data_IF_110909742121
#
_entry.id   IF_110909742121
#
_cell.length_a   1.000
_cell.length_b   1.000
_cell.length_c   1.000
_cell.angle_alpha   90.00
_cell.angle_beta   90.00
_cell.angle_gamma   90.00
#
_symmetry.space_group_name_H-M   'P 1'
#
loop_
_entity.id
_entity.type
_entity.pdbx_description
1 polymer ?
#
# COMPACT_ATOMS: atom_id res chain seq x y z
N UNK A 1 -14.54 17.52 -15.59
CA UNK A 1 -14.73 16.58 -14.62
C UNK A 1 -14.00 16.72 -13.46
N UNK A 2 -14.92 17.38 -12.18
CA UNK A 2 -14.30 17.84 -11.25
C UNK A 2 -12.83 16.97 -10.80
N UNK A 3 -12.66 15.82 -10.47
CA UNK A 3 -11.91 15.02 -10.05
C UNK A 3 -10.66 15.32 -10.72
N UNK A 4 -10.93 15.64 -11.70
CA UNK A 4 -9.62 15.55 -12.91
C UNK A 4 -8.83 17.17 -13.10
N UNK A 5 -10.00 17.88 -12.76
CA UNK A 5 -9.49 19.35 -12.03
C UNK A 5 -9.21 19.44 -11.02
N UNK A 6 -9.29 18.83 -9.91
CA UNK A 6 -8.86 18.76 -8.52
C UNK A 6 -7.13 17.86 -9.27
N UNK A 7 -6.77 16.80 -9.66
CA UNK A 7 -5.47 16.57 -9.68
C UNK A 7 -4.55 17.16 -10.54
N UNK A 8 -5.23 18.41 -11.15
CA UNK A 8 -4.39 18.96 -12.12
C UNK A 8 -4.20 20.07 -11.60
N UNK A 9 -5.27 20.48 -10.33
CA UNK A 9 -4.32 22.07 -9.48
C UNK A 9 -3.52 21.49 -8.15
N UNK A 10 -3.70 20.16 -8.04
CA UNK A 10 -2.72 19.45 -6.93
C UNK A 10 -1.56 19.12 -7.88
N UNK A 11 -1.12 19.16 -9.34
CA UNK A 11 -0.22 19.45 -10.73
C UNK A 11 0.90 17.98 -10.40
N UNK A 12 -0.74 17.26 -10.28
CA UNK A 12 -0.07 15.45 -10.01
C UNK A 12 0.94 15.27 -11.38
N UNK A 13 1.80 15.32 -11.50
CA UNK A 13 2.95 14.32 -12.88
C UNK A 13 2.56 12.87 -12.76
N UNK A 14 2.77 11.80 -11.83
CA UNK A 14 2.57 10.61 -11.91
C UNK A 14 1.89 9.79 -11.32
N UNK A 15 1.27 8.45 -12.00
CA UNK A 15 0.79 7.69 -10.99
C UNK A 15 0.89 6.49 -11.04
N UNK A 16 1.70 6.03 -9.65
CA UNK A 16 2.38 4.34 -9.43
C UNK A 16 1.31 3.35 -8.84
N UNK A 17 0.40 2.60 -10.23
CA UNK A 17 -0.24 1.81 -9.92
C UNK A 17 0.16 0.34 -9.70
N UNK A 18 -0.19 -0.02 -8.43
CA UNK A 18 0.05 -1.34 -7.88
C UNK A 18 -0.58 -2.57 -8.35
N UNK A 19 -1.97 -2.44 -8.97
CA UNK A 19 -2.67 -3.50 -9.03
C UNK A 19 -2.45 -4.19 -10.41
N UNK A 20 -3.01 -5.46 -10.23
CA UNK A 20 -2.79 -6.23 -11.45
C UNK A 20 -3.18 -5.91 -12.39
N UNK A 21 -3.19 -6.70 -13.15
CA UNK A 21 -3.64 -6.50 -14.97
C UNK A 21 -5.54 -6.21 -15.00
N UNK A 22 -5.97 -7.79 -14.26
CA UNK A 22 -7.21 -8.26 -14.14
C UNK A 22 -8.24 -6.72 -13.38
N UNK A 23 -7.35 -6.14 -12.40
CA UNK A 23 -7.67 -5.41 -11.28
C UNK A 23 -8.03 -3.87 -12.14
N UNK A 24 -6.50 -3.59 -13.16
CA UNK A 24 -6.64 -2.32 -13.90
C UNK A 24 -7.77 -2.30 -15.32
N UNK A 25 -7.88 -3.74 -15.85
CA UNK A 25 -9.11 -4.04 -16.59
C UNK A 25 -10.52 -3.81 -16.06
N UNK A 26 -10.66 -4.12 -15.13
CA UNK A 26 -12.25 -3.75 -14.58
C UNK A 26 -12.20 -2.28 -13.95
N UNK A 27 -11.59 -1.67 -13.57
CA UNK A 27 -11.26 -0.41 -13.07
C UNK A 27 -10.36 0.73 -13.57
N UNK A 28 -9.94 0.65 -14.65
CA UNK A 28 -8.93 1.36 -15.80
C UNK A 28 -9.03 3.24 -14.87
N UNK A 29 -6.85 3.55 -15.14
CA UNK A 29 -7.38 4.90 -14.19
C UNK A 29 -7.74 6.04 -15.24
N UNK A 30 -8.92 7.11 -14.60
CA UNK A 30 -9.78 8.18 -15.51
C UNK A 30 -8.49 9.35 -15.29
N UNK A 31 -7.23 9.55 -15.38
CA UNK A 31 -6.35 10.49 -15.24
C UNK A 31 -6.01 11.06 -16.15
N UNK A 32 -5.55 12.94 -16.55
CA UNK A 32 -5.08 13.55 -18.06
C UNK A 32 -3.72 12.23 -18.36
N UNK A 33 -4.14 12.77 -19.82
CA UNK A 33 -3.12 11.68 -20.76
C UNK A 33 -1.64 12.41 -20.64
N UNK A 34 -1.39 13.73 -19.87
CA UNK A 34 -0.60 14.10 -20.04
C UNK A 34 0.53 13.39 -17.92
N UNK A 35 -0.41 12.67 -17.57
CA UNK A 35 0.28 12.21 -16.09
C UNK A 35 0.48 10.84 -16.98
N UNK A 36 1.97 10.46 -16.54
CA UNK A 36 2.34 9.27 -16.76
C UNK A 36 1.98 8.70 -15.70
N UNK A 37 1.63 7.35 -16.51
CA UNK A 37 0.97 6.14 -16.00
C UNK A 37 2.19 4.88 -15.29
N UNK A 38 3.04 4.47 -14.71
CA UNK A 38 3.80 3.50 -14.32
C UNK A 38 3.11 2.34 -13.34
N UNK A 39 3.05 1.45 -14.49
CA UNK A 39 2.50 0.16 -13.32
C UNK A 39 3.36 -0.85 -12.84
N UNK A 40 3.04 -1.32 -11.45
CA UNK A 40 4.12 -2.09 -11.38
C UNK A 40 3.13 -3.65 -10.06
N UNK A 41 1.68 -4.26 -10.89
CA UNK A 41 1.34 -5.19 -10.12
C UNK A 41 1.76 -5.98 -9.55
N UNK A 42 1.50 -6.39 -8.33
CA UNK A 42 1.20 -7.63 -7.43
C UNK A 42 0.18 -7.92 -6.73
N UNK A 43 0.34 -9.35 -6.20
CA UNK A 43 -1.03 -9.66 -5.48
C UNK A 43 -0.06 -10.31 -3.89
N UNK A 44 -0.65 -9.37 -2.54
CA UNK A 44 0.40 -10.49 -1.96
C UNK A 44 -0.29 -11.76 -1.86
N UNK A 45 0.83 -12.81 -0.88
CA UNK A 45 0.77 -14.15 -1.04
C UNK A 45 -0.28 -13.93 0.46
N UNK A 46 -1.34 -15.36 -0.32
CA UNK A 46 -2.22 -16.07 0.22
C UNK A 46 -3.66 -15.35 0.17
N UNK A 47 -3.50 -14.13 -0.38
CA UNK A 47 -4.77 -13.33 -0.89
C UNK A 47 -5.99 -14.37 -1.52
N UNK A 48 -5.59 -14.71 -2.74
CA UNK A 48 -6.41 -15.72 -3.45
C UNK A 48 -7.16 -16.77 -2.89
N UNK A 49 -6.35 -17.58 -1.82
CA UNK A 49 -6.32 -18.25 -0.46
C UNK A 49 -7.92 -18.01 0.22
N UNK A 50 -7.32 -16.96 0.63
CA UNK A 50 -8.40 -15.95 1.75
C UNK A 50 -9.42 -15.79 0.99
N UNK A 51 -9.50 -14.70 0.16
CA UNK A 51 -10.78 -14.29 -0.97
C UNK A 51 -11.52 -15.68 -1.19
N UNK A 52 -11.10 -17.09 -1.34
CA UNK A 52 -11.86 -18.08 -1.74
C UNK A 52 -12.27 -18.31 -0.47
N UNK A 53 -11.97 -18.73 0.87
CA UNK A 53 -12.19 -19.23 2.25
C UNK A 53 -13.91 -18.00 2.36
N UNK A 54 -13.20 -17.05 2.42
CA UNK A 54 -14.36 -16.00 2.65
C UNK A 54 -15.39 -16.39 2.24
N UNK A 55 -15.89 -16.66 0.49
CA UNK A 55 -16.65 -16.60 -0.13
C UNK A 55 -17.32 -18.47 0.10
N UNK A 56 -16.49 -18.81 0.57
CA UNK A 56 -16.65 -19.95 0.76
C UNK A 56 -17.52 -19.84 2.19
N UNK A 57 -18.05 -19.42 3.56
CA UNK A 57 -18.42 -18.92 4.08
C UNK A 57 -17.67 -19.57 5.01
N UNK A 58 -16.07 -20.29 5.06
CA UNK A 58 -15.51 -21.35 5.97
C UNK A 58 -14.75 -20.50 6.74
N UNK A 59 -14.37 -18.95 6.38
CA UNK A 59 -13.48 -18.65 7.47
C UNK A 59 -13.88 -17.74 8.45
N UNK A 60 -13.75 -17.68 10.07
CA UNK A 60 -14.29 -17.32 10.75
C UNK A 60 -13.40 -15.40 10.94
N UNK A 61 -14.33 -14.81 11.89
CA UNK A 61 -13.04 -13.15 11.85
C UNK A 61 -12.07 -13.64 12.84
N UNK A 62 -12.15 -14.64 13.91
CA UNK A 62 -10.33 -14.80 14.63
C UNK A 62 -9.34 -15.19 13.23
N UNK A 63 -9.47 -15.90 12.39
CA UNK A 63 -9.11 -16.82 11.46
C UNK A 63 -8.82 -15.34 10.33
N UNK A 64 -9.49 -14.99 10.21
CA UNK A 64 -9.69 -14.05 9.30
C UNK A 64 -8.52 -12.66 9.76
N UNK A 65 -8.64 -12.60 11.11
CA UNK A 65 -7.96 -11.40 11.67
C UNK A 65 -6.22 -12.15 11.21
N UNK A 66 -6.11 -13.51 12.09
CA UNK A 66 -5.05 -14.19 12.04
C UNK A 66 -4.09 -13.99 10.76
N UNK A 67 -5.31 -14.47 9.44
CA UNK A 67 -4.44 -14.66 8.52
C UNK A 67 -4.22 -13.15 7.46
N UNK A 68 -4.89 -12.30 8.42
CA UNK A 68 -4.63 -10.22 7.77
C UNK A 68 -3.10 -9.95 8.60
N UNK A 69 -2.76 -10.38 9.52
CA UNK A 69 -1.46 -9.95 10.42
C UNK A 69 -0.56 -10.94 9.60
N UNK A 70 -0.77 -12.28 9.38
CA UNK A 70 0.58 -13.02 8.85
C UNK A 70 1.12 -12.52 7.44
N UNK A 71 -0.54 -11.82 6.68
CA UNK A 71 0.05 -11.52 5.50
C UNK A 71 0.09 -10.30 5.61
N UNK A 72 0.17 -9.28 5.98
CA UNK A 72 0.69 -7.55 6.22
C UNK A 72 2.50 -8.11 6.77
N UNK A 73 2.99 -8.92 7.72
CA UNK A 73 4.13 -9.63 7.80
C UNK A 73 4.86 -9.48 6.24
N UNK A 74 4.44 -10.56 5.44
CA UNK A 74 4.89 -10.80 4.49
C UNK A 74 4.48 -9.81 3.31
N UNK A 75 3.73 -9.14 3.32
CA UNK A 75 3.56 -8.11 2.08
C UNK A 75 4.98 -7.27 2.42
N UNK A 76 5.22 -7.36 3.94
CA UNK A 76 6.51 -5.95 3.97
C UNK A 76 8.05 -6.40 3.29
N UNK A 77 7.77 -8.07 3.71
CA UNK A 77 9.14 -8.50 3.22
C UNK A 77 9.61 -9.21 2.19
N UNK A 78 8.13 -10.17 1.31
CA UNK A 78 8.54 -10.52 0.41
C UNK A 78 8.26 -9.75 -1.47
N UNK A 79 7.52 -8.11 -0.67
CA UNK A 79 7.91 -7.64 -1.98
C UNK A 79 8.88 -6.39 -1.99
N UNK A 80 9.65 -6.71 -1.52
CA UNK A 80 10.96 -5.27 -1.91
C UNK A 80 11.31 -4.87 -3.12
N UNK A 81 11.39 -5.54 -3.60
CA UNK A 81 11.64 -5.00 -5.23
C UNK A 81 10.86 -3.87 -5.83
N UNK A 82 9.38 -3.91 -5.23
CA UNK A 82 8.67 -2.76 -5.72
C UNK A 82 8.44 -1.57 -5.07
N UNK A 83 8.84 -1.85 -3.31
CA UNK A 83 9.24 -0.80 -2.87
C UNK A 83 10.51 0.14 -3.34
N UNK A 84 11.34 -0.84 -3.78
CA UNK A 84 12.49 -0.13 -4.25
C UNK A 84 12.46 0.98 -5.76
N UNK A 85 11.32 -0.06 -6.67
CA UNK A 85 10.72 0.48 -7.81
C UNK A 85 10.11 2.00 -7.30
N UNK A 86 9.75 1.78 -6.69
CA UNK A 86 8.56 3.06 -6.16
C UNK A 86 9.78 4.43 -5.46
N UNK A 87 10.52 4.18 -4.89
CA UNK A 87 11.32 5.16 -4.78
C UNK A 87 11.97 5.25 -5.51
N UNK A 88 12.81 4.55 -6.70
CA UNK A 88 13.69 5.20 -7.79
C UNK A 88 12.68 5.79 -8.61
N UNK A 89 11.25 5.78 -8.61
CA UNK A 89 10.54 6.01 -9.64
C UNK A 89 10.48 8.00 -8.83
N UNK A 90 9.96 7.86 -7.71
CA UNK A 90 9.75 8.90 -6.91
C UNK A 90 10.98 10.17 -7.19
N UNK A 91 12.05 9.62 -6.95
CA UNK A 91 13.96 10.56 -7.61
C UNK A 91 13.58 10.78 -9.01
N UNK A 92 12.72 10.01 -10.03
CA UNK A 92 12.76 10.07 -11.54
C UNK A 92 12.18 12.35 -11.36
N UNK A 93 13.05 12.85 -12.54
CA UNK A 93 12.72 13.94 -13.21
C UNK A 93 11.25 14.04 -12.89
N UNK A 94 10.06 13.50 -13.33
CA UNK A 94 8.82 13.72 -13.12
C UNK A 94 8.13 12.54 -12.22
N UNK A 95 8.66 12.11 -11.35
CA UNK A 95 8.45 11.28 -9.85
C UNK A 95 7.48 11.94 -9.01
N UNK A 96 7.22 13.11 -8.93
CA UNK A 96 6.82 13.77 -7.99
C UNK A 96 5.91 15.05 -8.42
N UNK A 97 4.81 15.53 -8.13
CA UNK A 97 3.70 15.09 -7.60
C UNK A 97 3.34 14.11 -7.90
N UNK A 98 2.92 12.70 -7.01
CA UNK A 98 2.89 11.61 -7.52
C UNK A 98 1.14 11.08 -6.39
N UNK A 99 0.64 10.13 -7.42
CA UNK A 99 -0.36 9.59 -7.01
C UNK A 99 0.18 8.10 -6.76
N UNK A 100 0.47 7.34 -5.49
CA UNK A 100 0.33 5.66 -5.36
C UNK A 100 -1.23 4.77 -4.78
N UNK A 101 -1.42 4.17 -5.42
CA UNK A 101 -2.48 3.39 -5.26
C UNK A 101 -2.70 2.12 -5.54
N UNK A 102 -3.41 1.10 -4.74
CA UNK A 102 -3.87 0.14 -5.24
C UNK A 102 -5.16 -0.07 -5.79
N UNK A 103 -5.80 -1.11 -5.39
CA UNK A 103 -7.36 -1.38 -5.76
C UNK A 103 -8.30 -0.68 -4.34
N UNK A 104 -7.93 -0.98 -3.36
CA UNK A 104 -8.60 -0.16 -2.36
C UNK A 104 -7.83 0.67 -1.49
N UNK A 105 -6.69 1.08 -1.89
CA UNK A 105 -5.93 1.96 -1.26
C UNK A 105 -5.69 1.75 0.49
N UNK A 106 -5.54 0.09 0.89
CA UNK A 106 -5.27 -0.25 2.22
C UNK A 106 -4.04 -0.84 2.27
N UNK A 107 -4.15 -2.51 1.85
CA UNK A 107 -3.06 -3.02 1.99
C UNK A 107 -1.41 -2.49 0.99
N UNK A 108 -1.64 -3.05 0.33
CA UNK A 108 -0.48 -2.89 -0.81
C UNK A 108 -0.10 -0.91 -1.03
N UNK A 109 -0.53 -0.54 -0.48
CA UNK A 109 -0.63 1.15 -0.59
C UNK A 109 -0.30 1.53 0.92
N UNK A 110 -1.14 1.02 1.88
CA UNK A 110 -0.23 1.39 3.38
C UNK A 110 0.90 0.97 3.97
N UNK A 111 1.38 -0.05 3.18
CA UNK A 111 2.72 -0.53 3.63
C UNK A 111 3.67 0.09 2.69
N UNK A 112 3.54 0.26 1.15
CA UNK A 112 4.25 1.05 0.75
C UNK A 112 4.61 2.59 1.24
N UNK A 113 3.08 3.35 1.37
CA UNK A 113 3.26 4.71 1.89
C UNK A 113 4.09 4.91 3.51
N UNK A 114 3.81 3.62 4.52
CA UNK A 114 4.30 3.62 5.70
C UNK A 114 5.99 3.52 5.65
N UNK A 115 6.53 2.71 5.04
CA UNK A 115 8.06 2.24 4.67
C UNK A 115 8.32 4.23 4.00
N UNK A 116 7.74 4.47 3.28
CA UNK A 116 8.00 5.72 2.68
C UNK A 116 8.25 6.67 3.58
N UNK A 117 7.28 7.08 4.14
CA UNK A 117 6.89 8.28 5.17
C UNK A 117 8.48 7.58 6.52
N UNK A 118 8.40 6.80 6.75
CA UNK A 118 9.72 6.48 7.83
C UNK A 118 10.72 6.33 7.30
N UNK A 119 10.99 6.35 5.82
CA UNK A 119 12.24 6.73 5.40
C UNK A 119 12.34 7.88 5.60
N UNK A 120 11.71 9.17 5.39
CA UNK A 120 12.10 10.31 5.32
C UNK A 120 11.62 11.09 7.12
N UNK A 121 11.49 10.26 7.64
CA UNK A 121 11.90 10.43 9.27
C UNK A 121 10.63 11.01 10.18
N UNK A 122 9.45 10.55 9.30
CA UNK A 122 7.85 10.33 9.90
C UNK A 122 7.82 9.35 10.99
N UNK A 123 7.31 10.04 12.06
CA UNK A 123 7.33 9.42 13.49
C UNK A 123 6.35 7.81 13.23
N UNK A 124 6.74 6.72 13.67
CA UNK A 124 6.11 5.56 13.84
C UNK A 124 4.76 5.50 14.11
N UNK A 125 4.49 6.52 15.59
CA UNK A 125 2.90 6.42 15.69
C UNK A 125 2.20 7.46 14.76
N UNK A 126 2.63 8.83 14.24
CA UNK A 126 2.09 9.20 12.94
C UNK A 126 1.61 8.41 11.91
N UNK A 127 2.52 7.64 11.28
CA UNK A 127 2.82 6.88 10.15
C UNK A 127 1.36 5.93 10.41
N UNK A 128 1.10 5.04 12.12
CA UNK A 128 -0.10 4.35 11.95
C UNK A 128 -1.01 4.89 12.07
N UNK A 129 -1.43 6.23 12.89
CA UNK A 129 -2.44 7.31 12.69
C UNK A 129 -2.75 7.42 11.35
N UNK A 130 -1.97 8.14 10.06
CA UNK A 130 -2.22 8.19 9.04
C UNK A 130 -2.94 6.88 8.52
N UNK A 131 -2.30 5.84 8.35
CA UNK A 131 -2.70 4.27 7.89
C UNK A 131 -3.93 4.11 9.06
N UNK A 132 -4.91 4.74 9.54
CA UNK A 132 -5.90 4.05 10.51
C UNK A 132 -6.97 5.08 9.83
N UNK A 133 -6.71 6.53 9.21
CA UNK A 133 -7.75 6.68 8.03
C UNK A 133 -8.14 6.78 7.51
N UNK A 134 -7.74 5.30 6.87
CA UNK A 134 -7.76 4.32 5.77
C UNK A 134 -9.21 3.76 5.53
N UNK A 135 -9.37 3.51 7.12
CA UNK A 135 -10.65 2.72 7.91
C UNK A 135 -11.54 3.60 7.61
N UNK A 136 -11.93 4.96 7.52
CA UNK A 136 -12.90 5.75 7.14
C UNK A 136 -13.34 5.90 6.25
N UNK A 137 -12.41 6.00 5.17
CA UNK A 137 -12.16 6.02 3.73
C UNK A 137 -12.68 4.95 3.19
N UNK A 138 -12.76 3.96 3.56
CA UNK A 138 -13.06 2.57 2.74
C UNK A 138 -14.76 2.72 1.87
N UNK A 139 -14.58 2.52 0.83
CA UNK A 139 -16.19 2.04 -0.08
C UNK A 139 -16.41 0.86 0.08
N UNK A 140 -17.94 0.89 -0.19
CA UNK A 140 -18.42 -0.63 -0.16
C UNK A 140 -18.22 -1.43 -1.23
N UNK A 141 -17.79 -2.86 -1.40
CA UNK A 141 -17.20 -3.36 -2.22
C UNK A 141 -17.94 -4.16 -2.20
N UNK A 142 -18.99 -4.45 -3.54
CA UNK A 142 -19.39 -5.68 -4.14
C UNK A 142 -18.74 -7.15 -4.34
N UNK A 143 -17.82 -7.21 -3.69
CA UNK A 143 -16.61 -9.05 -4.53
C UNK A 143 -16.80 -9.99 -3.29
N UNK A 144 -17.68 -9.93 -2.32
CA UNK A 144 -17.73 -10.77 -1.69
C UNK A 144 -19.16 -11.68 -2.38
N UNK A 145 -19.22 -12.78 -1.85
CA UNK A 145 -20.57 -13.73 -1.69
C UNK A 145 -21.39 -13.29 -0.76
N UNK A 146 -22.72 -13.11 -0.85
CA UNK A 146 -23.96 -13.10 0.01
C UNK A 146 -24.04 -13.85 1.48
N UNK A 147 -23.34 -14.99 1.16
CA UNK A 147 -23.52 -15.85 1.93
C UNK A 147 -22.04 -15.59 2.99
N UNK A 148 -21.29 -14.69 2.34
CA UNK A 148 -20.01 -14.69 3.31
C UNK A 148 -20.11 -14.06 4.99
N UNK A 149 -19.36 -14.48 5.77
CA UNK A 149 -19.67 -14.13 6.96
C UNK A 149 -19.34 -12.57 7.20
N UNK A 150 -19.78 -11.78 7.62
CA UNK A 150 -20.08 -10.51 7.45
C UNK A 150 -18.37 -9.53 8.58
N UNK A 151 -18.91 -10.24 9.59
CA UNK A 151 -17.60 -10.43 10.66
C UNK A 151 -15.99 -10.66 10.32
N UNK A 152 -16.06 -11.49 9.52
CA UNK A 152 -14.60 -11.74 8.94
C UNK A 152 -14.48 -10.72 7.56
N UNK A 153 -15.62 -10.63 6.51
CA UNK A 153 -15.26 -9.96 5.63
C UNK A 153 -14.60 -8.66 6.46
N UNK A 154 -15.44 -8.12 7.24
CA UNK A 154 -14.91 -6.77 7.58
C UNK A 154 -13.58 -6.65 8.88
N UNK A 155 -13.05 -7.52 9.17
CA UNK A 155 -11.63 -8.18 9.63
C UNK A 155 -10.77 -7.77 8.44
N UNK A 156 -11.60 -8.45 7.02
CA UNK A 156 -10.48 -8.31 5.91
C UNK A 156 -10.46 -7.21 5.32
N UNK A 157 -11.36 -6.21 5.30
CA UNK A 157 -12.03 -4.89 4.68
C UNK A 157 -11.49 -3.81 5.90
N UNK A 158 -11.00 -3.71 7.17
CA UNK A 158 -10.70 -3.02 7.78
C UNK A 158 -9.12 -2.85 7.70
N UNK A 159 -9.23 -0.97 7.93
CA UNK A 159 -7.69 -0.89 8.43
C UNK A 159 -6.93 -0.96 10.09
N UNK A 160 -6.93 -2.02 10.47
CA UNK A 160 -6.80 -2.29 11.71
C UNK A 160 -5.15 -1.61 11.65
N UNK A 161 -4.93 -0.99 12.67
CA UNK A 161 -3.22 -0.07 12.98
C UNK A 161 -2.90 -1.62 13.36
N UNK A 162 -3.03 -2.49 13.83
CA UNK A 162 -2.48 -3.92 14.37
C UNK A 162 -1.66 -4.28 12.70
N UNK A 163 -2.53 -4.16 11.65
CA UNK A 163 -1.97 -4.86 10.82
C UNK A 163 -0.80 -4.21 10.23
N UNK A 164 -0.74 -2.99 10.16
CA UNK A 164 0.73 -2.20 9.47
C UNK A 164 1.39 -2.53 10.81
N UNK A 165 1.21 -2.29 11.65
CA UNK A 165 2.29 -2.64 12.95
C UNK A 165 3.00 -3.96 12.78
N UNK A 166 2.33 -4.85 12.53
CA UNK A 166 2.52 -6.21 12.34
C UNK A 166 3.64 -6.25 11.01
N UNK A 167 3.49 -5.79 9.99
CA UNK A 167 4.06 -5.06 8.49
C UNK A 167 5.61 -4.72 9.27
N UNK A 168 5.25 -3.40 10.25
CA UNK A 168 6.31 -2.35 10.67
C UNK A 168 7.44 -3.57 11.70
N UNK A 169 6.92 -4.39 12.76
CA UNK A 169 7.37 -5.59 13.51
C UNK A 169 8.47 -6.96 12.67
N UNK A 170 8.08 -6.85 11.39
CA UNK A 170 8.34 -8.01 10.94
C UNK A 170 9.81 -7.28 10.30
N UNK A 171 10.13 -6.16 9.69
CA UNK A 171 10.89 -5.62 9.20
C UNK A 171 11.62 -5.10 10.00
N UNK A 172 11.56 -4.97 11.14
CA UNK A 172 12.39 -4.49 12.24
C UNK A 172 13.14 -5.58 12.91
N UNK A 173 12.59 -7.01 13.23
CA UNK A 173 12.81 -8.48 13.21
C UNK A 173 13.55 -9.29 12.95
N UNK A 174 13.80 -8.72 10.88
CA UNK A 174 14.64 -8.96 10.33
C UNK A 174 15.53 -8.45 9.91
N UNK A 175 15.45 -6.68 9.84
CA UNK A 175 16.73 -5.95 9.72
C UNK A 175 16.91 -5.07 10.75
N UNK A 176 16.48 -5.05 11.86
CA UNK A 176 16.85 -4.38 13.39
C UNK A 176 16.09 -3.25 13.09
N UNK A 177 15.89 -2.17 12.37
CA UNK A 177 15.14 -0.99 11.98
C UNK A 177 15.16 -1.07 10.47
N UNK A 178 13.79 -0.04 10.08
CA UNK A 178 13.59 0.78 8.94
C UNK A 178 14.72 1.40 7.71
N UNK A 179 15.42 1.79 8.55
CA UNK A 179 16.23 2.35 7.93
C UNK A 179 17.66 1.17 7.01
N UNK A 180 17.65 -0.14 8.32
CA UNK A 180 19.10 -0.59 7.59
C UNK A 180 18.12 -1.81 6.88
N UNK A 181 16.55 -1.45 6.64
CA UNK A 181 15.62 -2.42 5.80
C UNK A 181 15.96 -1.78 4.07
N UNK A 182 15.73 -0.18 4.55
CA UNK A 182 15.79 0.28 3.17
C UNK A 182 17.44 0.58 2.71
N UNK A 183 18.34 0.57 2.90
CA UNK A 183 19.47 0.45 2.93
C UNK A 183 19.77 -0.75 2.40
N UNK A 184 19.85 -1.79 3.10
CA UNK A 184 20.09 -3.37 2.93
C UNK A 184 19.61 -3.84 2.23
N UNK A 185 18.06 -3.92 2.14
CA UNK A 185 17.05 -4.57 1.69
C UNK A 185 16.61 -3.64 0.00
N UNK A 186 16.67 -2.72 0.27
CA UNK A 186 15.91 -1.85 -0.87
C UNK A 186 17.08 -1.11 -1.73
N UNK A 187 18.46 -1.33 -1.22
CA UNK A 187 19.61 -0.60 -1.95
C UNK A 187 20.06 0.71 -2.37
N UNK A 188 18.92 1.82 -1.33
CA UNK A 188 18.89 3.20 -1.39
C UNK A 188 20.20 3.65 -0.70
N UNK A 189 21.43 4.07 -1.13
CA UNK A 189 22.11 5.29 -0.76
C UNK A 189 21.73 6.38 0.08
N UNK A 190 22.55 6.95 1.26
CA UNK A 190 22.42 8.17 1.71
C UNK A 190 21.76 9.16 0.67
N UNK A 191 22.48 9.36 -0.12
CA UNK A 191 22.25 10.58 -0.44
C UNK A 191 20.78 10.43 -1.84
N UNK A 192 20.26 9.43 -1.60
CA UNK A 192 19.11 9.10 -1.94
C UNK A 192 18.47 9.03 -0.99
N UNK A 193 18.11 9.18 0.03
CA UNK A 193 17.11 9.33 0.93
C UNK A 193 17.12 10.78 1.48
N UNK A 194 18.36 11.10 1.64
CA UNK A 194 18.43 12.65 1.42
C UNK A 194 17.20 13.46 0.68
N UNK A 195 17.86 13.08 -0.72
CA UNK A 195 16.61 13.52 -1.51
C UNK A 195 15.22 13.06 -1.60
N UNK A 196 15.13 11.62 -0.98
CA UNK A 196 13.32 11.67 -1.12
C UNK A 196 12.83 12.47 -0.09
N UNK A 197 13.58 12.76 1.06
CA UNK A 197 13.45 13.65 2.32
C UNK A 197 13.29 15.09 1.51
N UNK A 198 14.13 15.83 0.89
CA UNK A 198 13.96 17.23 0.35
C UNK A 198 12.99 17.28 -0.53
N UNK A 199 12.28 16.34 -1.60
CA UNK A 199 11.30 15.99 -2.47
C UNK A 199 10.09 16.09 -1.55
N UNK A 200 9.71 15.22 -0.43
CA UNK A 200 8.32 14.99 0.33
C UNK A 200 8.35 15.69 1.60
N UNK A 201 9.35 16.36 2.38
CA UNK A 201 8.90 17.09 3.14
C UNK A 201 9.46 18.54 3.33
N UNK A 202 8.74 19.81 3.24
CA UNK A 202 9.06 20.83 3.09
C UNK A 202 9.54 21.49 4.28
#
# INVERSE_FOLDING_TARGET
>A
DADRQRLQALGIRSVYDLRTEPERARAPNRVDPLVLQHVRGFIPRGNPEMFAAVNAGSLTPAAARATMLEQYERLALDHTEHYAWIYRRLLAKDGAPAILHCASGKDRTGVSVALLLLTVGVERDEVLEDYAISHYQRRPVDMFASHALREAVDEIMSAHVDYLAAALNAVEREFGSVEAFVTRCLGLTSTERDALTALLVE
#
